data_IF_367353737643
#
_entry.id   IF_367353737643
#
_cell.length_a   1.000
_cell.length_b   1.000
_cell.length_c   1.000
_cell.angle_alpha   90.00
_cell.angle_beta   90.00
_cell.angle_gamma   90.00
#
_symmetry.space_group_name_H-M   'P 1'
#
loop_
_entity.id
_entity.type
_entity.pdbx_description
1 polymer ?
#
# COMPACT_ATOMS: atom_id res chain seq x y z
N UNK A 1 15.24 14.40 -0.43
CA UNK A 1 15.45 14.39 -1.80
C UNK A 1 13.63 13.84 -2.24
N UNK A 2 13.07 14.30 -2.98
CA UNK A 2 11.74 14.01 -3.40
C UNK A 2 11.41 12.71 -4.01
N UNK A 3 10.51 11.65 -3.79
CA UNK A 3 10.25 10.74 -4.47
C UNK A 3 10.08 11.21 -5.83
N UNK A 4 10.19 11.17 -7.17
CA UNK A 4 9.54 11.09 -8.63
C UNK A 4 8.86 9.68 -8.98
N UNK A 5 8.27 9.26 -7.94
CA UNK A 5 7.66 8.01 -8.04
C UNK A 5 5.73 8.76 -8.54
N UNK A 6 5.02 8.23 -9.20
CA UNK A 6 3.44 8.39 -9.22
C UNK A 6 3.19 7.10 -8.64
N UNK A 7 1.39 7.19 -8.42
CA UNK A 7 0.60 5.99 -8.41
C UNK A 7 1.18 5.12 -6.80
N UNK A 8 1.99 5.57 -5.99
CA UNK A 8 2.16 5.12 -4.53
C UNK A 8 1.06 5.59 -3.89
N UNK A 9 1.52 4.91 -2.79
CA UNK A 9 0.10 5.32 -1.46
C UNK A 9 0.43 5.95 -0.45
N UNK A 10 -0.54 7.12 -0.52
CA UNK A 10 -0.06 8.55 0.41
C UNK A 10 -0.24 8.49 1.43
N UNK A 11 0.03 8.76 2.99
CA UNK A 11 -1.01 8.35 4.39
C UNK A 11 -0.09 9.51 5.05
N UNK A 12 -1.29 9.52 5.79
CA UNK A 12 -0.66 10.58 6.92
C UNK A 12 -0.63 10.10 8.18
N UNK A 13 -0.02 9.85 8.72
CA UNK A 13 0.23 9.08 10.42
C UNK A 13 0.91 9.99 11.38
N UNK A 14 0.16 10.31 12.39
CA UNK A 14 0.54 11.42 13.36
C UNK A 14 0.60 12.58 12.63
N UNK A 15 2.18 12.85 12.72
CA UNK A 15 1.99 14.35 11.88
C UNK A 15 3.27 13.96 11.03
N UNK A 16 3.42 12.82 10.38
CA UNK A 16 4.27 12.40 9.21
C UNK A 16 3.56 11.85 8.06
N UNK A 17 4.43 12.18 7.06
CA UNK A 17 3.40 11.84 5.39
C UNK A 17 4.06 10.63 4.96
N UNK A 18 3.45 9.43 4.83
CA UNK A 18 4.03 8.65 4.63
C UNK A 18 4.07 8.32 2.54
N UNK A 19 5.01 8.21 1.92
CA UNK A 19 4.65 7.13 0.17
C UNK A 19 5.51 6.50 0.24
N UNK A 20 4.54 5.30 -0.38
CA UNK A 20 4.57 3.93 -0.54
C UNK A 20 4.95 3.51 -1.79
N UNK A 21 6.22 2.92 -2.15
CA UNK A 21 5.85 2.50 -3.55
C UNK A 21 5.95 3.27 -4.81
N UNK A 22 5.29 3.00 -5.59
CA UNK A 22 4.62 3.93 -7.02
C UNK A 22 5.31 3.36 -8.36
N UNK A 23 5.41 4.33 -8.79
CA UNK A 23 6.17 3.94 -10.76
C UNK A 23 7.16 5.08 -10.91
N UNK A 24 8.43 5.31 -11.25
CA UNK A 24 8.83 6.09 -12.08
C UNK A 24 8.69 6.34 -13.50
N UNK A 25 8.82 7.36 -13.98
CA UNK A 25 8.88 8.14 -15.42
C UNK A 25 9.23 7.14 -16.54
N UNK A 26 10.35 6.40 -15.82
CA UNK A 26 10.25 5.03 -16.89
C UNK A 26 10.15 3.63 -16.93
N UNK A 27 8.75 3.83 -16.29
CA UNK A 27 7.82 2.33 -15.93
C UNK A 27 8.55 1.63 -14.68
N UNK A 28 9.75 2.08 -14.08
CA UNK A 28 9.62 1.23 -13.30
C UNK A 28 9.21 1.10 -11.62
N UNK A 29 8.63 0.41 -11.15
CA UNK A 29 7.96 -0.20 -10.23
C UNK A 29 9.04 -0.01 -8.88
N UNK A 30 8.40 0.67 -7.94
CA UNK A 30 9.29 0.84 -6.51
C UNK A 30 8.22 0.04 -5.50
N UNK A 31 9.37 -0.29 -4.20
CA UNK A 31 9.00 -0.68 -2.85
C UNK A 31 9.09 0.30 -2.16
N UNK A 32 10.22 1.18 -2.10
CA UNK A 32 10.48 2.27 -0.80
C UNK A 32 9.65 2.73 -0.33
N UNK A 33 10.18 3.41 0.55
CA UNK A 33 8.94 4.06 1.45
C UNK A 33 10.23 5.11 1.97
N UNK A 34 9.26 6.59 1.52
CA UNK A 34 9.42 7.84 2.14
C UNK A 34 8.43 8.37 3.20
N UNK A 35 8.94 9.35 3.96
CA UNK A 35 8.64 9.62 5.07
C UNK A 35 9.21 11.31 5.10
N UNK A 36 7.75 11.97 5.55
CA UNK A 36 7.41 13.58 4.75
C UNK A 36 7.41 14.29 6.62
N UNK A 37 8.41 15.13 7.06
CA UNK A 37 8.46 15.45 8.33
C UNK A 37 9.18 16.69 8.32
N UNK A 38 8.75 17.98 7.06
CA UNK A 38 9.51 19.27 6.24
C UNK A 38 10.24 19.22 5.55
N UNK A 39 11.14 17.57 5.55
CA UNK A 39 12.05 16.95 4.39
C UNK A 39 11.32 15.57 3.91
N UNK A 40 11.90 15.15 2.69
CA UNK A 40 11.86 13.78 2.63
C UNK A 40 12.77 12.97 2.61
N UNK A 41 12.60 12.03 3.38
CA UNK A 41 13.69 10.81 3.94
C UNK A 41 13.44 9.23 3.69
N UNK A 42 14.26 8.56 2.94
CA UNK A 42 13.92 6.88 2.77
C UNK A 42 13.92 6.70 4.10
N UNK A 43 13.04 5.13 4.22
CA UNK A 43 12.80 4.55 5.25
C UNK A 43 13.17 3.04 4.65
N UNK A 44 13.91 1.91 5.49
CA UNK A 44 13.70 0.71 4.89
C UNK A 44 13.38 0.12 5.94
N UNK A 45 12.64 -0.70 5.39
CA UNK A 45 11.92 -1.67 6.35
C UNK A 45 12.24 -3.77 6.32
N UNK A 46 12.63 -3.72 6.93
CA UNK A 46 12.96 -5.39 7.48
C UNK A 46 11.83 -6.46 7.86
N UNK A 47 11.69 -7.48 7.46
CA UNK A 47 12.45 -7.87 6.39
C UNK A 47 11.99 -7.53 4.69
N UNK A 48 13.16 -7.06 3.93
CA UNK A 48 12.31 -7.24 2.21
C UNK A 48 11.49 -7.59 1.30
N UNK A 49 10.52 -7.64 2.00
CA UNK A 49 8.93 -8.51 1.76
C UNK A 49 8.20 -7.75 0.83
N UNK A 50 8.19 -6.67 0.60
CA UNK A 50 7.18 -5.99 -0.13
C UNK A 50 7.43 -5.87 -1.41
N UNK A 51 7.29 -6.29 -2.03
CA UNK A 51 7.31 -6.36 -3.64
C UNK A 51 7.16 -5.10 -3.76
N UNK A 52 7.72 -4.26 -5.27
CA UNK A 52 7.59 -3.42 -6.01
C UNK A 52 6.20 -2.95 -6.35
N UNK A 53 5.80 -1.99 -6.64
CA UNK A 53 3.75 -1.74 -7.51
C UNK A 53 3.64 -0.37 -7.26
N UNK A 54 2.94 -0.26 -8.09
CA UNK A 54 1.76 1.31 -8.00
C UNK A 54 0.72 0.65 -7.94
N UNK A 55 -0.40 1.58 -8.06
CA UNK A 55 -1.98 1.05 -7.92
C UNK A 55 -2.31 0.65 -6.62
N UNK A 56 -1.27 0.64 -5.52
CA UNK A 56 -1.96 -0.19 -4.85
C UNK A 56 -3.14 0.89 -4.17
N UNK A 57 -3.40 0.39 -2.54
CA UNK A 57 -4.79 1.09 -1.71
C UNK A 57 -4.13 0.87 -0.42
N UNK A 58 -4.26 1.75 0.62
CA UNK A 58 -3.81 1.32 2.11
C UNK A 58 -4.68 2.70 3.22
N UNK A 59 -4.53 2.30 4.15
CA UNK A 59 -5.06 3.10 5.31
C UNK A 59 -4.08 2.96 6.79
N UNK A 60 -4.40 4.03 7.30
CA UNK A 60 -3.27 4.17 8.88
C UNK A 60 -4.23 3.89 10.09
N UNK A 61 -3.90 3.11 10.69
CA UNK A 61 -4.29 2.85 12.44
C UNK A 61 -3.31 2.42 13.16
N UNK A 62 -3.45 3.30 13.93
CA UNK A 62 -2.61 3.00 15.45
C UNK A 62 -1.25 3.08 15.04
N UNK A 63 -0.73 3.93 14.70
CA UNK A 63 1.19 3.93 13.91
C UNK A 63 1.45 2.77 13.12
N UNK A 64 0.26 1.74 12.61
CA UNK A 64 0.94 1.13 11.14
C UNK A 64 0.50 1.56 10.04
N UNK A 65 0.70 1.15 9.06
CA UNK A 65 0.34 1.22 7.87
C UNK A 65 -0.26 -0.35 7.35
N UNK A 66 -1.98 -0.40 6.70
CA UNK A 66 -2.03 -1.35 6.16
C UNK A 66 -1.85 -1.20 4.39
N UNK A 67 -1.34 -1.95 3.55
CA UNK A 67 -1.40 -2.05 2.18
C UNK A 67 -1.99 -3.12 1.53
N UNK A 68 -3.39 -3.17 0.63
CA UNK A 68 -3.65 -3.99 -0.37
C UNK A 68 -3.73 -3.73 -1.66
N UNK A 69 -3.39 -5.03 -2.55
CA UNK A 69 -3.22 -5.15 -3.91
C UNK A 69 -1.83 -4.35 -4.61
N UNK A 70 -2.50 -3.92 -5.88
CA UNK A 70 -1.81 -2.98 -6.38
C UNK A 70 -1.63 -3.97 -7.85
N UNK A 71 -0.39 -3.39 -8.33
CA UNK A 71 0.44 -4.52 -9.93
C UNK A 71 1.65 -3.82 -10.23
N UNK A 72 2.19 -4.52 -10.79
CA UNK A 72 3.64 -4.35 -11.26
C UNK A 72 3.60 -5.36 -13.15
N UNK A 73 3.22 -4.00 -13.32
CA UNK A 73 3.28 -3.82 -14.67
C UNK A 73 4.41 -4.67 -15.66
N UNK A 74 5.31 -4.32 -15.41
CA UNK A 74 6.89 -5.27 -15.68
C UNK A 74 6.47 -6.61 -15.96
N UNK A 75 6.09 -6.78 -14.59
CA UNK A 75 5.69 -8.51 -14.41
C UNK A 75 4.09 -8.87 -14.90
N UNK A 76 3.55 -8.58 -15.59
CA UNK A 76 2.01 -8.42 -16.11
C UNK A 76 1.35 -9.19 -14.63
N UNK A 77 1.80 -8.34 -13.82
CA UNK A 77 1.29 -9.17 -12.03
C UNK A 77 0.36 -7.95 -11.86
N UNK A 78 -1.08 -8.38 -10.99
CA UNK A 78 -1.73 -7.73 -10.16
C UNK A 78 -1.94 -8.57 -8.81
N UNK A 79 -1.46 -7.67 -7.93
CA UNK A 79 -1.45 -8.42 -6.46
C UNK A 79 -2.38 -8.39 -5.71
N UNK A 80 -2.79 -9.76 -5.21
CA UNK A 80 -3.88 -9.82 -3.62
C UNK A 80 -2.96 -9.38 -2.98
N UNK A 81 -2.06 -9.54 -2.46
CA UNK A 81 -1.78 -9.97 -1.50
C UNK A 81 -1.55 -8.43 -0.35
N UNK A 82 -1.57 -9.00 0.83
CA UNK A 82 -2.01 -7.54 2.23
C UNK A 82 -0.71 -7.55 3.15
N UNK A 83 -0.39 -6.21 3.42
CA UNK A 83 0.73 -6.14 4.10
C UNK A 83 0.60 -5.32 5.34
N UNK A 84 0.98 -5.28 6.38
CA UNK A 84 1.21 -4.13 7.43
C UNK A 84 2.60 -3.69 7.42
N UNK A 85 3.14 -2.18 7.38
CA UNK A 85 4.02 -1.45 8.29
C UNK A 85 3.70 -1.77 9.24
N UNK A 86 4.58 -2.17 10.17
CA UNK A 86 4.73 -1.40 11.82
C UNK A 86 5.90 -0.44 12.24
N UNK A 87 5.42 0.72 12.14
CA UNK A 87 6.32 2.41 11.91
C UNK A 87 7.42 2.34 13.29
N UNK A 88 6.47 1.14 14.39
CA UNK A 88 8.16 1.04 15.76
C UNK A 88 9.26 0.60 15.99
N UNK A 89 9.02 -0.47 14.57
CA UNK A 89 10.39 -0.92 14.83
C UNK A 89 10.75 -1.46 12.96
N UNK A 90 10.06 -0.53 12.07
CA UNK A 90 10.06 -0.44 10.17
C UNK A 90 10.13 -1.87 10.17
N UNK A 91 8.83 -2.91 10.49
CA UNK A 91 8.66 -3.95 10.24
C UNK A 91 7.46 -4.17 9.31
N UNK A 92 7.56 -5.88 7.86
CA UNK A 92 6.89 -5.73 7.21
C UNK A 92 6.52 -6.94 7.83
N UNK A 93 4.92 -6.76 7.83
CA UNK A 93 3.97 -8.70 8.56
C UNK A 93 2.93 -8.84 7.20
N UNK A 94 3.12 -9.89 6.66
CA UNK A 94 2.13 -10.39 5.66
C UNK A 94 0.87 -10.55 6.51
N UNK A 95 -0.19 -10.32 5.88
CA UNK A 95 -1.54 -10.31 6.15
C UNK A 95 -2.08 -11.18 5.40
N UNK A 96 -3.75 -11.81 5.64
CA UNK A 96 -4.33 -12.85 4.69
C UNK A 96 -4.19 -11.79 3.55
N UNK A 97 -4.46 -12.39 2.34
CA UNK A 97 -4.59 -12.08 0.87
C UNK A 97 -6.28 -11.39 0.64
N UNK A 98 -6.24 -10.29 0.08
CA UNK A 98 -7.63 -10.18 -0.37
C UNK A 98 -8.21 -11.57 -1.43
N UNK A 99 -9.63 -11.71 -1.90
CA UNK A 99 -10.38 -12.67 -2.07
C UNK A 99 -9.73 -12.81 -3.87
N UNK A 100 -9.84 -11.82 -3.99
CA UNK A 100 -9.38 -11.58 -5.41
C UNK A 100 -8.59 -10.15 -5.68
N UNK A 101 -7.19 -10.54 -6.58
CA UNK A 101 -6.71 -9.17 -6.99
C UNK A 101 -7.42 -7.95 -7.26
N UNK A 102 -6.36 -7.59 -7.24
CA UNK A 102 -6.93 -5.80 -7.71
C UNK A 102 -5.54 -4.39 -7.52
N UNK A 103 -5.97 -3.68 -8.58
CA UNK A 103 -5.24 -2.60 -8.70
C UNK A 103 -6.04 -0.96 -8.53
N UNK A 104 -5.69 -0.14 -8.51
CA UNK A 104 -6.44 1.52 -8.71
C UNK A 104 -7.70 1.29 -7.54
N UNK A 105 -7.15 0.66 -6.62
CA UNK A 105 -8.77 0.82 -5.43
C UNK A 105 -8.62 1.81 -4.52
N UNK A 106 -10.09 2.36 -3.80
CA UNK A 106 -9.74 3.56 -2.93
C UNK A 106 -9.66 2.45 -1.69
N UNK A 107 -9.30 3.19 -0.49
CA UNK A 107 -9.35 2.59 1.14
C UNK A 107 -9.05 3.57 1.87
N UNK A 108 -10.11 3.92 2.93
CA UNK A 108 -10.44 4.32 3.96
C UNK A 108 -10.24 3.82 5.30
N UNK A 109 -9.69 4.11 6.09
CA UNK A 109 -10.18 3.47 7.85
C UNK A 109 -11.32 3.99 8.06
N UNK A 110 -12.55 3.25 8.33
CA UNK A 110 -13.63 3.71 9.22
C UNK A 110 -13.91 2.67 10.67
N UNK A 111 -14.27 3.03 11.79
CA UNK A 111 -14.45 2.60 13.27
C UNK A 111 -13.27 1.10 13.41
N UNK A 112 -12.43 1.78 13.34
CA UNK A 112 -10.86 1.45 13.24
C UNK A 112 -11.14 -0.09 12.34
N UNK A 113 -11.23 -0.50 11.11
CA UNK A 113 -11.46 -1.19 9.81
C UNK A 113 -10.80 -0.74 8.44
N UNK A 114 -10.36 -1.25 8.22
CA UNK A 114 -10.31 -0.81 6.74
C UNK A 114 -11.64 -1.19 5.75
N UNK A 115 -11.97 0.10 4.79
CA UNK A 115 -12.67 -0.63 3.88
C UNK A 115 -12.12 -0.66 2.59
N UNK A 116 -12.05 -1.25 1.30
CA UNK A 116 -11.12 -1.59 0.33
C UNK A 116 -12.66 -1.35 -0.96
N UNK A 117 -12.80 -0.41 -1.60
CA UNK A 117 -13.60 0.02 -3.27
C UNK A 117 -13.33 -0.27 -3.93
N UNK A 118 -13.60 -0.92 -5.11
CA UNK A 118 -13.91 -1.30 -6.70
C UNK A 118 -12.44 -1.89 -6.81
N UNK A 119 -11.61 -0.71 -8.07
CA UNK A 119 -10.61 -1.41 -8.20
C UNK A 119 -10.71 -2.38 -9.53
N UNK A 120 -9.78 -2.71 -10.13
CA UNK A 120 -9.51 -3.67 -11.26
C UNK A 120 -8.54 -4.53 -11.28
N UNK A 121 -8.89 -5.75 -11.97
CA UNK A 121 -7.82 -6.57 -12.60
C UNK A 121 -7.60 -7.37 -13.73
N UNK A 122 -7.29 -8.45 -14.48
CA UNK A 122 -7.17 -9.06 -15.41
C UNK A 122 -9.02 -9.42 -15.89
N UNK A 123 -9.63 -9.40 -15.48
CA UNK A 123 -11.29 -9.84 -15.56
C UNK A 123 -12.10 -8.76 -15.39
N UNK A 124 -11.71 -6.93 -15.34
CA UNK A 124 -12.15 -6.24 -15.64
C UNK A 124 -12.25 -5.03 -14.43
N UNK A 125 -13.02 -4.37 -14.30
CA UNK A 125 -13.53 -3.80 -13.26
C UNK A 125 -14.41 -4.19 -12.01
N UNK A 126 -13.91 -3.48 -11.04
CA UNK A 126 -14.85 -4.02 -9.59
C UNK A 126 -15.31 -2.87 -9.37
N UNK A 127 -16.44 -3.78 -8.66
CA UNK A 127 -17.85 -2.69 -7.79
C UNK A 127 -17.44 -3.21 -6.27
N UNK A 128 -16.95 -4.14 -5.81
CA UNK A 128 -16.89 -5.26 -4.46
C UNK A 128 -16.60 -3.66 -3.28
N UNK A 129 -17.53 -4.15 -1.86
CA UNK A 129 -16.66 -3.77 -0.74
C UNK A 129 -15.94 -4.61 -0.19
N UNK A 130 -14.42 -4.64 -0.05
CA UNK A 130 -14.14 -5.47 1.03
C UNK A 130 -13.67 -4.77 2.79
N UNK A 131 -14.23 -5.53 4.10
CA UNK A 131 -13.83 -4.96 5.06
C UNK A 131 -12.91 -5.47 5.40
N UNK A 132 -11.24 -4.82 5.52
CA UNK A 132 -10.78 -5.80 6.54
C UNK A 132 -10.84 -5.20 8.21
N UNK A 133 -10.47 -6.19 8.66
CA UNK A 133 -10.87 -6.13 10.48
C UNK A 133 -9.60 -6.43 11.18
N UNK A 134 -8.57 -5.37 10.98
CA UNK A 134 -7.15 -5.57 12.48
C UNK A 134 -6.71 -6.26 13.33
N UNK A 135 -8.39 -5.98 13.76
CA UNK A 135 -8.59 -7.00 15.25
C UNK A 135 -9.12 -8.40 14.92
N UNK A 136 -8.86 -8.98 14.08
CA UNK A 136 -9.84 -9.83 13.82
C UNK A 136 -8.82 -10.61 12.97
N UNK A 137 -8.01 -11.87 13.82
CA UNK A 137 -7.03 -12.57 12.67
C UNK A 137 -7.74 -14.00 12.12
#
# INVERSE_FOLDING_TARGET
MEPSLASGVCLLVEESIYYIGGVSPEGVHSSKIFKFSNIWEPIEANPTIFAPRSGHCGFALNSDIYIFGGQCESENLVFNTSYKLNLKDNTWIILPNLPQPRHSSSCVTYNSKGLIFGGANQEGVLDSLLIFNPGKN
#
